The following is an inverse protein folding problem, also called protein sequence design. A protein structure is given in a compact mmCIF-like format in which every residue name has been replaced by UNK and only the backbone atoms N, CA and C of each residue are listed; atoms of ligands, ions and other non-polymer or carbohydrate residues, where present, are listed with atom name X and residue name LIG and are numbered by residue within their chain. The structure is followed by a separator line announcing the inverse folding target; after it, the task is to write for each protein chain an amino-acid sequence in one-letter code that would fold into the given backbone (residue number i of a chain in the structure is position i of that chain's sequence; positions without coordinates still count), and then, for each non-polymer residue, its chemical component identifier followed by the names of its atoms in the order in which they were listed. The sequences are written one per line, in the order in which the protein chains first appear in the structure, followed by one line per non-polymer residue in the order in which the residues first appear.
data_IF_868209132976
#
_entry.id   IF_868209132976
#
_cell.length_a   1.000
_cell.length_b   1.000
_cell.length_c   1.000
_cell.angle_alpha   90.00
_cell.angle_beta   90.00
_cell.angle_gamma   90.00
#
_symmetry.space_group_name_H-M   'P 1'
#
loop_
_entity.id
_entity.type
_entity.pdbx_description
1 polymer ?
#
# COMPACT_ATOMS: atom_id res chain seq x y z
N UNK A 1 24.85 56.21 11.98
CA UNK A 1 25.10 54.56 11.64
C UNK A 1 23.91 53.78 12.84
N UNK A 2 23.66 53.43 12.18
CA UNK A 2 22.18 52.70 13.00
C UNK A 2 22.65 51.55 12.66
N UNK A 3 22.45 50.28 13.75
CA UNK A 3 22.13 49.00 13.56
C UNK A 3 21.33 48.54 14.61
N UNK A 4 19.80 48.30 14.14
CA UNK A 4 19.37 48.13 14.96
C UNK A 4 18.89 46.09 14.24
N UNK A 5 18.88 45.62 15.48
CA UNK A 5 18.79 44.00 15.65
C UNK A 5 17.40 44.06 15.43
N UNK A 6 16.69 43.70 14.03
CA UNK A 6 15.59 43.36 13.60
C UNK A 6 15.59 41.91 14.51
N UNK A 7 14.81 41.31 15.48
CA UNK A 7 14.42 40.07 15.72
C UNK A 7 13.37 39.27 14.99
N UNK A 8 14.08 38.71 13.94
CA UNK A 8 13.31 37.74 13.14
C UNK A 8 13.17 36.50 14.24
N UNK A 9 12.09 35.95 14.38
CA UNK A 9 11.67 34.61 14.94
C UNK A 9 10.77 34.24 13.52
N UNK A 10 11.79 33.28 13.20
CA UNK A 10 11.57 32.15 11.95
C UNK A 10 10.92 31.11 13.08
N UNK A 11 9.51 31.37 12.51
CA UNK A 11 8.21 30.55 12.79
C UNK A 11 8.93 29.63 11.71
N UNK A 12 9.31 28.17 11.68
CA UNK A 12 9.11 27.47 11.58
C UNK A 12 8.19 26.47 11.42
N UNK A 13 7.28 26.49 10.17
CA UNK A 13 6.52 25.88 9.72
C UNK A 13 7.05 24.56 9.68
N UNK A 14 6.83 24.01 10.29
CA UNK A 14 7.24 21.86 9.93
C UNK A 14 6.17 21.70 8.45
N UNK A 15 6.69 22.02 7.10
CA UNK A 15 5.92 21.64 6.35
C UNK A 15 7.10 19.86 6.69
N UNK A 16 6.09 18.83 7.67
CA UNK A 16 6.32 17.71 7.64
C UNK A 16 6.50 16.94 6.32
N UNK A 17 7.49 16.34 6.26
CA UNK A 17 8.01 15.37 4.99
C UNK A 17 7.24 14.18 5.43
N UNK A 18 5.95 13.41 4.89
CA UNK A 18 5.65 12.57 5.52
C UNK A 18 6.47 11.81 5.85
N UNK A 19 6.71 10.80 6.98
CA UNK A 19 7.80 9.77 7.73
C UNK A 19 8.09 8.86 6.38
N UNK A 20 9.92 8.57 6.33
CA UNK A 20 10.29 7.88 5.55
C UNK A 20 9.47 6.79 5.63
N UNK A 21 8.63 5.88 4.66
CA UNK A 21 8.22 4.79 4.91
C UNK A 21 8.41 4.01 3.47
N UNK A 22 8.23 2.94 3.25
CA UNK A 22 8.75 1.76 2.04
C UNK A 22 7.27 0.95 1.97
N UNK A 23 6.99 0.10 2.96
CA UNK A 23 5.60 -0.49 2.65
C UNK A 23 6.26 -1.60 1.49
N UNK A 24 5.27 -2.58 0.64
CA UNK A 24 5.94 -3.49 -0.46
C UNK A 24 6.63 -3.18 -1.49
N UNK A 25 7.16 -1.86 -1.47
CA UNK A 25 7.70 -1.57 -2.82
C UNK A 25 9.20 -1.52 -2.43
N UNK A 26 9.96 -1.29 -0.93
CA UNK A 26 11.17 -1.74 -1.04
C UNK A 26 11.70 -3.55 -1.27
N UNK A 27 11.09 -4.40 -1.51
CA UNK A 27 11.37 -5.27 -1.75
C UNK A 27 11.14 -6.29 -3.26
N UNK A 28 11.87 -6.38 -4.11
CA UNK A 28 11.29 -6.93 -5.46
C UNK A 28 10.86 -6.32 -6.38
N UNK A 29 11.02 -6.33 -7.42
CA UNK A 29 10.35 -5.95 -8.63
C UNK A 29 9.21 -6.35 -9.28
N UNK A 30 8.59 -6.76 -8.80
CA UNK A 30 7.09 -7.32 -9.29
C UNK A 30 6.45 -6.69 -7.81
N UNK A 31 5.02 -5.76 -8.40
CA UNK A 31 4.28 -5.50 -6.81
C UNK A 31 2.88 -5.95 -7.61
N UNK A 32 1.95 -5.84 -6.08
CA UNK A 32 0.79 -6.19 -6.60
C UNK A 32 -0.01 -5.13 -6.24
N UNK A 33 -0.76 -4.46 -7.27
CA UNK A 33 -1.66 -3.21 -6.96
C UNK A 33 -2.35 -3.37 -7.33
N UNK A 34 -3.95 -2.23 -6.70
CA UNK A 34 -5.45 -2.60 -6.15
C UNK A 34 -5.79 -3.60 -7.66
N UNK A 35 -5.50 -3.66 -9.08
CA UNK A 35 -6.20 -4.47 -9.72
C UNK A 35 -4.95 -5.45 -10.42
N UNK A 36 -4.04 -5.26 -10.65
CA UNK A 36 -2.33 -5.35 -11.49
C UNK A 36 -1.40 -5.82 -10.50
N UNK A 37 -1.12 -7.23 -11.30
CA UNK A 37 0.42 -7.51 -11.09
C UNK A 37 0.95 -7.25 -11.83
N UNK A 38 2.32 -6.21 -11.60
CA UNK A 38 3.26 -5.21 -12.20
C UNK A 38 4.72 -5.53 -12.28
N UNK A 39 5.29 -6.07 -13.19
CA UNK A 39 6.82 -5.68 -13.11
C UNK A 39 7.33 -4.80 -13.84
N UNK A 40 8.65 -4.92 -13.72
CA UNK A 40 9.23 -3.74 -14.53
C UNK A 40 8.77 -4.30 -15.90
N UNK A 41 8.72 -5.18 -16.54
CA UNK A 41 8.82 -5.13 -18.33
C UNK A 41 7.12 -5.41 -18.66
N UNK A 42 6.54 -5.79 -17.98
CA UNK A 42 4.87 -6.57 -17.90
C UNK A 42 4.15 -6.06 -17.00
N UNK A 43 2.47 -6.15 -17.09
CA UNK A 43 1.23 -6.43 -16.21
C UNK A 43 0.27 -7.38 -16.41
N UNK A 44 -0.51 -7.75 -15.43
CA UNK A 44 -1.53 -8.72 -15.57
C UNK A 44 -2.85 -8.34 -14.87
N UNK A 45 -3.69 -8.34 -15.31
CA UNK A 45 -5.19 -8.48 -14.20
C UNK A 45 -4.44 -9.31 -12.99
N UNK A 46 -5.01 -9.38 -11.79
CA UNK A 46 -5.36 -9.83 -10.88
C UNK A 46 -6.59 -10.94 -10.66
N UNK A 47 -6.78 -11.35 -12.08
CA UNK A 47 -7.81 -12.04 -12.49
C UNK A 47 -7.34 -13.48 -13.52
N UNK A 48 -7.88 -14.74 -13.26
CA UNK A 48 -7.56 -16.01 -13.98
C UNK A 48 -7.88 -15.58 -15.64
N UNK A 49 -6.92 -16.09 -16.24
CA UNK A 49 -7.52 -16.31 -17.90
C UNK A 49 -7.00 -14.69 -18.03
N UNK A 50 -6.16 -13.57 -17.70
CA UNK A 50 -5.80 -12.37 -17.66
C UNK A 50 -4.99 -12.52 -18.70
N UNK A 51 -4.78 -11.24 -20.09
CA UNK A 51 -4.14 -11.11 -20.91
C UNK A 51 -2.90 -10.63 -20.29
N UNK A 52 -1.26 -10.96 -20.64
CA UNK A 52 -0.15 -10.55 -19.67
C UNK A 52 0.24 -9.60 -20.90
N UNK A 53 0.43 -8.52 -20.48
CA UNK A 53 0.84 -7.28 -21.63
C UNK A 53 2.20 -6.71 -21.14
N UNK A 54 3.08 -6.75 -22.16
CA UNK A 54 4.77 -6.54 -21.68
C UNK A 54 4.43 -4.67 -22.44
N UNK A 55 5.22 -4.10 -21.72
CA UNK A 55 5.41 -2.85 -22.19
C UNK A 55 7.11 -2.15 -22.36
N UNK A 56 7.61 -3.30 -22.12
CA UNK A 56 9.36 -2.85 -21.81
C UNK A 56 10.13 -4.47 -22.73
N UNK A 57 11.15 -4.66 -22.66
CA UNK A 57 11.93 -5.75 -23.07
C UNK A 57 12.93 -5.48 -21.02
N UNK A 58 13.60 -6.84 -20.88
CA UNK A 58 14.37 -6.98 -19.75
C UNK A 58 15.40 -5.93 -20.04
N UNK A 59 15.46 -4.90 -19.00
CA UNK A 59 16.64 -3.72 -19.74
C UNK A 59 17.21 -3.46 -17.86
N UNK A 60 18.48 -2.46 -18.05
CA UNK A 60 18.49 -1.74 -16.86
C UNK A 60 17.68 -0.86 -16.51
N UNK A 61 16.92 -1.00 -15.04
CA UNK A 61 15.85 -0.53 -14.49
C UNK A 61 16.44 0.38 -13.47
N UNK A 62 16.63 1.26 -12.64
CA UNK A 62 16.75 1.95 -11.67
C UNK A 62 15.84 2.52 -10.70
N UNK A 63 15.74 2.00 -9.39
CA UNK A 63 15.26 2.84 -8.38
C UNK A 63 15.62 4.16 -7.93
N UNK A 64 14.39 5.29 -8.40
CA UNK A 64 14.49 6.39 -8.60
C UNK A 64 13.80 7.11 -7.23
N UNK A 65 12.91 6.80 -6.78
CA UNK A 65 11.86 7.32 -5.24
C UNK A 65 11.16 6.24 -4.92
N UNK A 66 10.84 6.09 -3.52
CA UNK A 66 10.42 4.84 -3.04
C UNK A 66 9.44 5.73 -1.53
N UNK A 67 8.33 4.74 -1.51
CA UNK A 67 7.42 5.43 -0.34
C UNK A 67 6.18 4.14 -0.48
N UNK A 68 5.96 3.84 0.71
CA UNK A 68 4.44 2.90 0.71
C UNK A 68 3.83 3.62 -0.38
N UNK A 69 3.74 4.27 -0.51
CA UNK A 69 2.61 5.29 -1.43
C UNK A 69 2.30 4.93 -2.96
N UNK A 70 4.14 4.72 -3.69
CA UNK A 70 4.73 4.85 -4.78
C UNK A 70 5.85 4.55 -4.71
N UNK A 71 6.89 3.94 -5.87
CA UNK A 71 8.22 4.00 -6.59
C UNK A 71 8.36 3.89 -7.80
N UNK A 72 9.09 4.63 -7.88
CA UNK A 72 9.49 5.00 -9.33
C UNK A 72 10.84 3.96 -9.84
N UNK A 73 10.63 3.53 -11.07
CA UNK A 73 11.79 2.93 -11.88
C UNK A 73 12.15 4.16 -13.05
N UNK A 74 13.32 4.68 -13.21
CA UNK A 74 13.90 4.99 -14.30
C UNK A 74 14.46 3.71 -15.27
N UNK A 75 14.25 3.68 -16.41
CA UNK A 75 15.01 2.79 -17.70
C UNK A 75 15.97 3.69 -18.29
N UNK A 76 16.87 2.80 -19.25
CA UNK A 76 17.94 3.00 -20.42
C UNK A 76 16.80 4.07 -21.12
N UNK A 77 16.97 4.83 -22.04
CA UNK A 77 16.35 5.40 -23.16
C UNK A 77 16.30 4.43 -24.44
N UNK A 78 15.11 4.15 -24.79
CA UNK A 78 15.17 3.34 -25.82
C UNK A 78 13.41 3.72 -26.78
N UNK A 79 13.33 3.61 -28.12
CA UNK A 79 11.98 3.71 -28.62
C UNK A 79 11.01 2.95 -28.74
N UNK A 80 9.93 3.70 -28.70
CA UNK A 80 8.23 2.83 -27.69
C UNK A 80 8.77 2.23 -26.27
N UNK A 81 9.53 2.41 -25.54
CA UNK A 81 9.72 1.41 -24.25
C UNK A 81 9.54 3.01 -23.61
N UNK A 82 9.30 2.74 -21.99
CA UNK A 82 8.64 3.55 -21.15
C UNK A 82 10.59 4.18 -21.11
N UNK A 83 10.58 5.69 -20.49
CA UNK A 83 11.66 6.29 -20.02
C UNK A 83 11.29 6.02 -17.82
N UNK A 84 10.14 5.88 -17.96
CA UNK A 84 10.06 5.71 -16.14
C UNK A 84 8.55 4.81 -16.06
N UNK A 85 8.59 3.88 -15.26
CA UNK A 85 7.42 3.53 -14.57
C UNK A 85 6.84 3.39 -12.60
N UNK A 86 6.19 3.86 -12.85
CA UNK A 86 5.48 4.55 -11.30
C UNK A 86 4.63 3.25 -10.80
N UNK A 87 4.31 2.91 -10.03
CA UNK A 87 3.91 1.79 -9.29
C UNK A 87 3.44 2.91 -8.40
N UNK A 88 1.46 2.69 -8.49
CA UNK A 88 0.98 3.78 -7.48
C UNK A 88 -0.19 2.95 -6.58
N UNK A 89 -0.08 2.93 -4.99
CA UNK A 89 -0.81 2.01 -4.46
C UNK A 89 -2.09 3.01 -3.92
N UNK A 90 -2.30 4.47 -3.97
CA UNK A 90 -3.02 5.35 -3.93
C UNK A 90 -3.95 5.42 -5.01
N UNK A 91 -3.53 4.32 -6.52
CA UNK A 91 -4.63 4.77 -7.25
C UNK A 91 -5.39 3.66 -8.15
N UNK A 92 -5.97 2.95 -9.14
CA UNK A 92 -6.92 1.92 -9.84
C UNK A 92 -5.66 1.37 -10.90
N UNK A 93 -4.75 2.31 -10.58
CA UNK A 93 -3.27 1.34 -11.56
C UNK A 93 -2.03 1.95 -11.59
N UNK A 94 -1.34 2.01 -12.57
CA UNK A 94 0.17 2.78 -12.35
C UNK A 94 0.33 3.38 -13.86
N UNK A 95 1.43 3.80 -13.83
CA UNK A 95 1.87 5.04 -15.26
C UNK A 95 2.88 4.67 -15.86
N UNK A 96 3.28 5.16 -16.74
CA UNK A 96 4.05 4.26 -17.18
C UNK A 96 4.46 6.62 -18.43
N UNK A 97 6.13 6.33 -18.11
CA UNK A 97 6.64 7.65 -18.92
C UNK A 97 7.15 6.97 -20.39
N UNK A 98 6.57 7.86 -21.38
CA UNK A 98 7.46 7.43 -22.70
C UNK A 98 7.77 9.04 -23.25
N UNK A 99 8.70 8.41 -24.81
CA UNK A 99 9.24 9.63 -25.29
C UNK A 99 9.38 9.58 -26.43
N UNK A 100 9.30 9.87 -27.62
CA UNK A 100 9.14 9.60 -28.99
C UNK A 100 8.15 8.16 -29.27
N UNK A 101 7.54 7.96 -28.42
CA UNK A 101 6.57 6.75 -28.82
C UNK A 101 6.35 5.71 -28.11
N UNK A 102 5.18 4.81 -27.90
CA UNK A 102 4.28 4.13 -27.11
C UNK A 102 3.93 2.67 -27.69
N UNK A 103 4.52 2.11 -27.24
CA UNK A 103 4.36 0.37 -27.44
C UNK A 103 3.78 -0.80 -26.28
N UNK A 104 3.01 -1.44 -26.58
CA UNK A 104 2.27 -2.38 -25.86
C UNK A 104 2.76 -3.80 -26.67
N UNK A 105 2.50 -4.58 -26.09
CA UNK A 105 2.46 -5.74 -26.62
C UNK A 105 2.04 -7.21 -25.52
N UNK A 106 0.86 -7.57 -26.21
CA UNK A 106 -0.26 -8.76 -25.35
C UNK A 106 0.43 -9.97 -25.91
N UNK A 107 0.45 -11.13 -24.80
CA UNK A 107 0.63 -12.54 -25.49
C UNK A 107 -0.69 -13.49 -25.23
N UNK A 108 -1.03 -14.30 -25.62
CA UNK A 108 -1.69 -15.10 -25.62
C UNK A 108 -3.80 -15.03 -25.78
N UNK A 109 -3.94 -13.62 -25.64
CA UNK A 109 -5.19 -13.06 -25.92
C UNK A 109 -5.31 -12.42 -27.19
N UNK A 110 -7.28 -12.36 -27.72
CA UNK A 110 -6.95 -11.52 -28.93
C UNK A 110 -6.09 -10.21 -28.90
N UNK A 111 -6.14 -9.84 -29.73
CA UNK A 111 -5.98 -8.54 -30.43
C UNK A 111 -7.40 -7.40 -30.12
N UNK A 112 -7.27 -6.88 -28.88
CA UNK A 112 -8.02 -5.68 -28.36
C UNK A 112 -8.89 -4.73 -29.55
N UNK A 113 -10.17 -4.74 -29.26
CA UNK A 113 -10.59 -3.07 -29.83
C UNK A 113 -10.38 -1.98 -28.70
N UNK A 114 -9.75 -0.59 -29.75
CA UNK A 114 -9.76 0.60 -29.00
C UNK A 114 -10.78 1.29 -28.91
N UNK A 115 -11.81 1.56 -28.03
CA UNK A 115 -12.57 2.40 -27.52
C UNK A 115 -12.32 3.88 -27.33
N UNK A 116 -13.18 5.17 -27.71
CA UNK A 116 -12.48 5.92 -26.87
C UNK A 116 -14.15 7.09 -26.88
N UNK A 117 -13.94 8.39 -26.65
CA UNK A 117 -15.54 9.05 -26.07
C UNK A 117 -16.80 9.03 -27.26
N UNK A 118 -16.02 8.83 -28.35
CA UNK A 118 -17.01 8.91 -29.50
C UNK A 118 -16.82 8.03 -31.34
N UNK A 119 -15.98 6.79 -30.64
CA UNK A 119 -16.00 5.55 -31.22
C UNK A 119 -15.04 3.99 -30.85
N UNK A 120 -15.03 3.45 -31.53
CA UNK A 120 -14.47 2.17 -31.71
C UNK A 120 -14.08 1.71 -33.29
N UNK A 121 -12.91 0.99 -32.70
CA UNK A 121 -12.42 0.49 -33.57
C UNK A 121 -11.44 -0.89 -33.75
N UNK A 122 -11.16 -1.79 -34.50
CA UNK A 122 -10.52 -3.28 -34.68
C UNK A 122 -9.50 -3.58 -34.28
N UNK A 123 -8.56 -4.57 -34.65
CA UNK A 123 -7.23 -4.46 -35.03
C UNK A 123 -6.99 -3.81 -36.49
N UNK A 124 -5.82 -2.75 -36.61
CA UNK A 124 -5.46 -3.21 -38.10
C UNK A 124 -6.11 -1.70 -38.18
N UNK A 125 -6.94 -0.60 -37.70
CA UNK A 125 -7.36 0.22 -38.41
C UNK A 125 -6.99 1.30 -37.03
N UNK A 126 -6.18 2.21 -37.18
CA UNK A 126 -6.50 3.62 -36.28
C UNK A 126 -6.87 4.35 -35.81
N UNK A 127 -6.83 4.68 -34.56
CA UNK A 127 -8.23 5.83 -34.06
C UNK A 127 -7.24 7.17 -34.40
N UNK A 128 -8.47 8.48 -34.00
CA UNK A 128 -8.03 9.71 -33.81
C UNK A 128 -7.28 10.10 -32.63
N UNK A 129 -6.47 11.32 -32.89
CA UNK A 129 -5.94 11.83 -31.58
C UNK A 129 -7.05 11.71 -30.51
N UNK A 130 -7.02 11.04 -29.31
CA UNK A 130 -7.71 11.03 -28.21
C UNK A 130 -6.75 11.30 -27.04
N UNK A 131 -7.24 11.62 -25.96
CA UNK A 131 -6.91 11.83 -24.21
C UNK A 131 -6.91 10.64 -23.84
N UNK A 132 -7.82 9.57 -24.13
CA UNK A 132 -7.70 8.60 -23.68
C UNK A 132 -7.96 7.16 -24.60
N UNK A 133 -8.06 5.83 -24.33
CA UNK A 133 -8.65 4.92 -25.11
C UNK A 133 -8.76 3.81 -24.40
N UNK A 134 -9.69 3.19 -24.37
CA UNK A 134 -9.90 1.33 -23.64
C UNK A 134 -9.60 0.65 -24.65
N UNK A 135 -8.68 -0.44 -24.15
CA UNK A 135 -8.71 -1.30 -24.45
C UNK A 135 -10.23 -2.70 -24.27
N UNK A 136 -10.33 -3.51 -24.79
CA UNK A 136 -11.50 -4.37 -24.35
C UNK A 136 -11.69 -5.48 -25.56
N UNK A 137 -12.00 -6.74 -24.76
CA UNK A 137 -11.68 -7.39 -25.70
C UNK A 137 -12.82 -8.30 -26.21
N UNK A 138 -13.19 -9.75 -27.20
CA UNK A 138 -14.32 -10.12 -27.36
C UNK A 138 -14.41 -11.47 -26.38
N UNK A 139 -13.57 -11.60 -25.28
CA UNK A 139 -13.32 -12.45 -24.40
C UNK A 139 -13.71 -11.53 -22.89
N UNK A 140 -14.90 -12.25 -22.09
CA UNK A 140 -14.92 -11.77 -20.48
C UNK A 140 -13.43 -11.36 -19.80
N UNK A 141 -12.90 -10.24 -20.38
CA UNK A 141 -11.63 -9.49 -19.38
C UNK A 141 -12.25 -8.39 -18.99
N UNK A 142 -11.40 -8.12 -18.06
CA UNK A 142 -11.38 -6.62 -17.21
C UNK A 142 -11.01 -5.57 -18.48
N UNK A 143 -12.03 -4.77 -18.76
CA UNK A 143 -11.19 -3.48 -19.91
C UNK A 143 -10.12 -2.54 -19.34
N UNK A 144 -8.89 -2.04 -20.06
CA UNK A 144 -8.22 -1.57 -19.11
C UNK A 144 -8.09 0.03 -19.89
N UNK A 145 -8.05 0.94 -19.34
CA UNK A 145 -8.12 2.57 -19.61
C UNK A 145 -6.35 2.72 -19.82
N UNK A 146 -6.46 3.58 -20.86
CA UNK A 146 -5.19 4.14 -21.31
C UNK A 146 -5.51 5.90 -21.05
N UNK A 147 -5.10 6.40 -20.10
CA UNK A 147 -4.89 8.41 -20.21
C UNK A 147 -3.96 8.66 -20.51
N UNK A 148 -3.73 9.54 -21.39
CA UNK A 148 -2.72 10.14 -21.70
C UNK A 148 -2.92 11.81 -21.46
N UNK A 149 -1.43 11.94 -20.60
CA UNK A 149 -1.54 13.37 -19.77
C UNK A 149 -0.42 14.54 -20.58
N UNK A 150 -0.47 13.88 -21.94
CA UNK A 150 0.56 14.86 -22.92
C UNK A 150 -0.36 15.08 -23.97
N UNK A 151 -0.14 15.77 -25.13
CA UNK A 151 -0.97 15.95 -26.19
C UNK A 151 -1.63 14.37 -27.01
N UNK A 152 -3.28 15.00 -27.00
CA UNK A 152 -3.91 13.69 -27.60
C UNK A 152 -3.12 12.84 -29.03
N UNK A 153 -3.57 11.35 -29.07
CA UNK A 153 -2.46 10.53 -29.35
C UNK A 153 -3.12 9.55 -30.70
N UNK A 154 -3.36 9.37 -31.57
CA UNK A 154 -3.54 8.18 -32.10
C UNK A 154 -3.29 7.05 -31.93
N UNK A 155 -3.94 5.93 -31.72
CA UNK A 155 -2.93 4.22 -31.54
C UNK A 155 -3.99 3.59 -33.06
N UNK A 156 -3.07 2.37 -33.16
CA UNK A 156 -3.56 1.41 -33.51
C UNK A 156 -2.88 -0.09 -33.14
N UNK A 157 -3.72 -1.31 -32.94
CA UNK A 157 -3.58 -2.29 -32.72
C UNK A 157 -3.36 -3.05 -34.24
N UNK A 158 -2.11 -4.06 -34.05
CA UNK A 158 -1.48 -4.49 -34.94
C UNK A 158 -1.76 -6.26 -34.55
N UNK A 159 -2.22 -6.88 -35.47
CA UNK A 159 -2.12 -8.63 -35.15
C UNK A 159 -0.84 -8.91 -35.48
N UNK A 160 0.17 -9.92 -34.71
CA UNK A 160 1.50 -10.59 -34.51
C UNK A 160 1.23 -11.60 -34.55
N UNK A 161 2.20 -12.78 -34.79
CA UNK A 161 1.70 -14.05 -35.43
C UNK A 161 1.42 -14.76 -33.44
N UNK A 162 2.44 -13.96 -32.45
CA UNK A 162 2.46 -14.48 -31.21
C UNK A 162 1.88 -13.90 -30.07
N UNK A 163 0.55 -12.90 -30.81
CA UNK A 163 -0.42 -12.03 -30.28
C UNK A 163 -0.72 -10.66 -30.71
N UNK A 164 -0.35 -9.27 -30.12
CA UNK A 164 -0.72 -8.34 -31.03
C UNK A 164 -0.13 -7.15 -30.04
N UNK A 165 0.41 -6.02 -30.83
CA UNK A 165 0.87 -4.67 -30.52
C UNK A 165 0.22 -3.93 -30.70
N UNK A 166 0.16 -2.71 -29.62
CA UNK A 166 -0.43 -1.45 -29.80
C UNK A 166 0.47 -0.19 -29.55
N UNK A 167 0.76 0.42 -31.07
CA UNK A 167 1.68 1.19 -31.09
C UNK A 167 1.02 2.59 -31.53
N UNK A 168 1.59 4.03 -30.95
CA UNK A 168 0.88 5.41 -31.49
C UNK A 168 1.55 5.94 -32.69
N UNK A 169 0.66 6.40 -33.61
CA UNK A 169 0.62 6.57 -34.92
C UNK A 169 1.93 7.68 -34.97
N UNK A 170 2.19 8.40 -34.29
CA UNK A 170 2.44 9.72 -34.02
C UNK A 170 3.66 9.81 -32.70
N UNK A 171 4.76 10.65 -32.91
CA UNK A 171 5.57 10.51 -31.76
C UNK A 171 4.85 11.11 -30.38
N UNK A 172 4.78 10.20 -29.13
CA UNK A 172 4.40 10.58 -28.06
C UNK A 172 5.53 10.82 -26.98
N UNK A 173 5.10 12.00 -26.54
CA UNK A 173 5.99 12.35 -24.84
C UNK A 173 4.94 12.57 -23.94
N UNK A 174 5.25 11.76 -22.83
CA UNK A 174 4.01 12.06 -21.53
C UNK A 174 3.74 10.85 -21.13
N UNK A 175 2.94 11.06 -20.31
CA UNK A 175 2.93 9.73 -19.49
C UNK A 175 1.51 9.34 -19.66
N UNK A 176 1.11 7.35 -19.67
CA UNK A 176 0.40 6.72 -20.26
C UNK A 176 -0.01 6.27 -18.48
N UNK A 177 -1.38 7.07 -18.45
CA UNK A 177 -1.88 6.48 -16.90
C UNK A 177 -2.47 4.90 -17.45
N UNK A 178 -2.37 3.59 -16.73
CA UNK A 178 -2.82 2.27 -17.24
C UNK A 178 -3.67 2.38 -16.01
N UNK A 179 -5.28 2.21 -16.19
CA UNK A 179 -5.91 2.08 -15.13
C UNK A 179 -6.99 0.92 -15.56
N UNK A 180 -7.95 0.33 -14.33
CA UNK A 180 -8.95 -0.42 -14.38
C UNK A 180 -10.22 0.29 -13.68
N UNK A 181 -10.15 0.82 -14.90
CA UNK A 181 -12.04 1.85 -14.76
C UNK A 181 -13.09 1.17 -13.91
N UNK A 182 -13.45 0.32 -13.98
CA UNK A 182 -14.08 -1.45 -14.04
C UNK A 182 -13.71 -1.88 -12.96
N UNK A 183 -12.31 -1.38 -12.22
CA UNK A 183 -12.14 -2.87 -11.47
C UNK A 183 -11.84 -3.86 -11.94
N UNK A 184 -12.35 -5.04 -11.48
CA UNK A 184 -12.47 -6.60 -11.88
C UNK A 184 -13.54 -6.63 -12.75
N UNK A 185 -14.02 -6.39 -13.05
CA UNK A 185 -15.35 -6.34 -13.88
C UNK A 185 -15.23 -7.27 -15.17
N UNK A 186 -15.22 -8.31 -15.23
CA UNK A 186 -15.01 -8.75 -16.90
C UNK A 186 -16.37 -8.32 -17.60
N UNK A 187 -15.82 -7.42 -19.06
CA UNK A 187 -17.22 -7.60 -19.97
C UNK A 187 -16.51 -7.74 -21.12
N UNK A 188 -17.53 -8.58 -21.97
CA UNK A 188 -17.40 -8.85 -23.16
C UNK A 188 -17.57 -8.35 -23.79
N UNK A 189 -17.08 -7.94 -25.24
CA UNK A 189 -17.35 -6.65 -26.25
C UNK A 189 -17.67 -7.91 -27.34
N UNK A 190 -18.76 -7.91 -28.01
CA UNK A 190 -18.52 -8.93 -29.27
C UNK A 190 -19.51 -8.08 -30.24
N UNK A 191 -19.99 -6.89 -30.25
CA UNK A 191 -20.19 -5.81 -31.38
C UNK A 191 -20.61 -4.71 -30.72
N UNK A 192 -20.74 -3.42 -31.78
CA UNK A 192 -20.99 -1.76 -31.46
C UNK A 192 -21.67 -1.75 -30.59
N UNK A 193 -23.14 -2.44 -30.08
CA UNK A 193 -23.69 -2.37 -29.08
C UNK A 193 -22.79 -2.08 -27.52
N UNK A 194 -22.24 -3.28 -27.33
CA UNK A 194 -21.54 -3.79 -26.26
C UNK A 194 -20.59 -2.41 -25.89
N UNK A 195 -19.65 -2.62 -27.21
CA UNK A 195 -18.59 -1.03 -27.17
C UNK A 195 -19.22 0.13 -26.19
N UNK A 196 -20.58 0.22 -26.74
CA UNK A 196 -21.28 1.78 -26.51
C UNK A 196 -21.72 1.85 -25.27
N UNK A 197 -22.06 0.99 -24.87
CA UNK A 197 -22.70 0.53 -23.56
C UNK A 197 -21.41 0.54 -22.19
N UNK A 198 -20.28 -0.01 -22.80
CA UNK A 198 -18.93 0.20 -21.93
C UNK A 198 -18.33 1.75 -21.94
N UNK A 199 -18.29 2.30 -23.17
CA UNK A 199 -18.20 4.03 -23.08
C UNK A 199 -19.01 4.63 -22.32
N UNK A 200 -20.11 3.99 -22.48
CA UNK A 200 -21.05 4.93 -21.56
C UNK A 200 -21.10 4.85 -19.81
N UNK A 201 -20.14 3.75 -19.55
CA UNK A 201 -19.89 3.19 -18.22
C UNK A 201 -18.40 4.15 -17.53
N UNK A 202 -17.73 4.30 -18.63
CA UNK A 202 -16.40 4.62 -18.15
C UNK A 202 -16.29 5.82 -18.50
N UNK A 203 -17.02 7.01 -19.32
CA UNK A 203 -16.84 8.58 -20.14
C UNK A 203 -16.38 9.57 -19.15
N UNK A 204 -17.75 9.15 -18.00
CA UNK A 204 -18.04 9.97 -16.73
C UNK A 204 -16.37 10.00 -15.79
N UNK A 205 -15.98 9.08 -15.75
CA UNK A 205 -15.00 8.46 -14.84
C UNK A 205 -13.31 8.71 -14.79
N UNK A 206 -13.23 9.27 -16.58
CA UNK A 206 -12.33 9.17 -16.94
C UNK A 206 -11.12 10.55 -16.51
N UNK A 207 -12.35 11.39 -16.38
CA UNK A 207 -11.41 12.49 -15.87
C UNK A 207 -11.18 12.41 -14.43
N UNK A 208 -11.18 11.65 -13.43
CA UNK A 208 -11.25 11.45 -11.94
C UNK A 208 -9.96 9.96 -12.18
N UNK A 209 -9.43 9.48 -13.41
CA UNK A 209 -8.97 8.18 -13.63
C UNK A 209 -7.24 8.67 -14.38
N UNK A 210 -7.01 10.13 -13.83
CA UNK A 210 -5.81 10.45 -14.94
C UNK A 210 -4.70 10.29 -14.01
N UNK A 211 -3.96 11.31 -13.72
CA UNK A 211 -2.37 10.84 -12.87
C UNK A 211 -2.99 10.60 -11.26
N UNK A 212 -2.47 9.62 -10.61
CA UNK A 212 -2.62 9.27 -9.26
C UNK A 212 -2.80 10.41 -8.32
N UNK A 213 -3.92 10.50 -7.06
CA UNK A 213 -3.86 11.31 -6.35
C UNK A 213 -2.65 10.85 -5.96
N UNK A 214 -1.47 12.17 -4.78
CA UNK A 214 -0.65 12.35 -3.97
C UNK A 214 -1.11 12.72 -2.93
N UNK A 215 -0.25 11.71 -1.87
CA UNK A 215 -0.56 12.11 -0.63
C UNK A 215 0.18 13.36 -0.18
N UNK A 216 -0.48 14.25 0.58
CA UNK A 216 -0.29 15.85 0.55
C UNK A 216 0.38 15.94 1.93
N UNK A 217 -0.43 15.58 3.22
CA UNK A 217 -0.48 15.37 4.38
C UNK A 217 -1.21 14.22 5.09
N UNK A 218 -1.06 14.00 6.68
CA UNK A 218 -1.89 13.74 7.02
C UNK A 218 -1.72 13.50 8.84
N UNK A 219 -3.09 13.86 8.98
CA UNK A 219 -3.50 14.49 10.25
C UNK A 219 -4.22 12.92 11.14
N UNK A 220 -3.84 12.92 12.61
CA UNK A 220 -4.23 12.43 13.25
C UNK A 220 -4.43 12.97 14.64
N UNK A 221 -5.52 12.64 14.97
CA UNK A 221 -6.25 12.86 16.15
C UNK A 221 -7.05 11.54 17.08
N UNK A 222 -6.44 11.54 18.12
CA UNK A 222 -6.43 10.33 19.70
C UNK A 222 -7.48 10.71 20.73
N UNK A 223 -8.44 10.17 21.09
CA UNK A 223 -9.29 10.25 22.14
C UNK A 223 -9.02 8.87 23.11
N UNK A 224 -9.93 8.98 23.62
CA UNK A 224 -10.41 6.95 24.62
C UNK A 224 -10.92 6.30 24.01
N UNK A 225 -11.70 6.54 22.64
CA UNK A 225 -12.78 5.18 22.00
C UNK A 225 -11.62 5.13 21.07
N UNK A 226 -10.92 5.51 20.37
CA UNK A 226 -9.73 5.58 19.09
C UNK A 226 -9.10 7.10 18.57
N UNK A 227 -8.59 6.44 17.28
CA UNK A 227 -7.75 7.23 16.51
C UNK A 227 -8.50 7.31 15.00
N UNK A 228 -8.74 8.95 15.07
CA UNK A 228 -9.00 9.60 13.91
C UNK A 228 -7.94 10.22 13.08
N UNK A 229 -7.89 8.93 11.65
CA UNK A 229 -6.76 9.45 10.53
C UNK A 229 -7.47 9.86 10.02
N UNK A 230 -6.69 10.99 9.16
CA UNK A 230 -7.01 12.22 7.73
C UNK A 230 -5.96 11.80 6.93
N UNK A 231 -6.25 11.09 5.73
CA UNK A 231 -4.95 11.16 4.51
C UNK A 231 -5.68 12.47 3.33
N UNK A 232 -4.92 13.11 3.50
CA UNK A 232 -5.27 14.74 2.69
C UNK A 232 -4.46 14.06 0.91
N UNK A 233 -5.09 14.41 -0.04
CA UNK A 233 -4.61 14.31 -1.35
C UNK A 233 -4.41 15.40 -2.31
N UNK A 234 -3.80 16.02 -2.93
CA UNK A 234 -3.93 16.45 -4.32
C UNK A 234 -5.00 16.59 -4.94
N UNK A 235 -6.26 15.63 -5.02
CA UNK A 235 -6.92 15.42 -6.08
C UNK A 235 -7.59 14.01 -5.28
N UNK A 236 -9.00 13.99 -6.15
CA UNK A 236 -9.70 12.98 -5.91
C UNK A 236 -9.70 11.56 -6.33
N UNK A 237 -10.17 10.70 -5.30
CA UNK A 237 -10.00 9.73 -6.03
C UNK A 237 -9.24 8.04 -6.16
N UNK A 238 -9.05 8.86 -4.62
CA UNK A 238 -7.50 7.84 -4.07
C UNK A 238 -8.49 6.45 -3.79
N UNK A 239 -7.25 5.28 -3.79
CA UNK A 239 -7.90 4.24 -3.42
C UNK A 239 -8.09 3.77 -2.12
N UNK A 240 -9.23 3.20 -1.84
CA UNK A 240 -9.72 2.69 -0.39
C UNK A 240 -9.10 1.45 -0.16
N UNK A 241 -8.23 1.21 0.51
CA UNK A 241 -7.42 -0.27 1.05
C UNK A 241 -8.46 -0.92 1.74
N UNK A 242 -8.40 -2.65 1.35
CA UNK A 242 -9.61 -3.13 1.09
C UNK A 242 -9.99 -3.52 2.44
N UNK A 243 -8.75 -3.93 3.88
CA UNK A 243 -8.63 -4.29 5.45
C UNK A 243 -9.25 -2.94 5.28
N UNK A 244 -9.74 -1.37 5.31
CA UNK A 244 -10.84 -0.07 5.92
C UNK A 244 -12.01 -0.64 5.28
N UNK A 245 -12.53 -1.32 4.00
CA UNK A 245 -13.48 -1.47 3.90
C UNK A 245 -13.96 -2.69 4.37
N UNK A 246 -13.34 -3.47 4.65
CA UNK A 246 -13.48 -5.38 5.11
C UNK A 246 -14.15 -4.57 7.44
N UNK A 247 -12.71 -4.24 7.16
CA UNK A 247 -13.04 -3.37 9.24
C UNK A 247 -14.09 -2.77 9.22
N UNK A 248 -14.61 -1.61 8.31
CA UNK A 248 -15.93 -0.58 8.11
C UNK A 248 -17.41 -1.70 8.24
N UNK A 249 -17.10 -2.89 7.77
CA UNK A 249 -18.87 -3.84 7.46
C UNK A 249 -18.22 -4.79 8.91
N UNK A 250 -17.78 -4.84 9.56
CA UNK A 250 -16.95 -5.66 10.66
C UNK A 250 -17.59 -4.61 11.77
N UNK A 251 -17.84 -2.92 11.71
CA UNK A 251 -18.03 -2.13 12.61
C UNK A 251 -16.57 -1.93 13.60
N UNK A 252 -15.69 -2.88 13.03
CA UNK A 252 -14.26 -2.19 14.06
C UNK A 252 -13.60 -0.87 13.56
N UNK A 253 -13.97 0.26 12.79
CA UNK A 253 -13.41 1.27 12.06
C UNK A 253 -14.69 1.83 11.56
N UNK A 254 -14.95 3.41 11.34
CA UNK A 254 -16.21 4.08 10.62
C UNK A 254 -15.08 4.92 9.31
N UNK A 255 -15.92 4.21 8.44
CA UNK A 255 -15.23 5.31 7.05
C UNK A 255 -15.83 6.43 7.47
N UNK A 256 -15.05 7.66 7.35
CA UNK A 256 -15.77 8.86 7.75
C UNK A 256 -16.26 9.72 6.70
N UNK A 257 -15.23 9.77 5.67
CA UNK A 257 -15.17 9.63 3.85
C UNK A 257 -16.01 9.53 3.35
N UNK A 258 -16.75 10.13 2.42
CA UNK A 258 -17.72 9.49 1.38
C UNK A 258 -16.34 8.60 0.26
N UNK A 259 -17.26 7.56 -0.39
CA UNK A 259 -16.11 6.42 -1.17
C UNK A 259 -17.23 5.92 -2.16
N UNK A 260 -16.46 5.41 -3.10
CA UNK A 260 -17.32 5.21 -4.25
C UNK A 260 -16.87 3.02 -4.69
N UNK A 261 -17.71 3.14 -5.00
CA UNK A 261 -17.38 1.34 -4.90
C UNK A 261 -16.64 1.55 -6.75
N UNK A 262 -15.68 0.88 -7.03
CA UNK A 262 -15.00 0.59 -8.33
C UNK A 262 -15.24 -0.70 -9.19
N UNK A 263 -16.29 -0.97 -9.95
CA UNK A 263 -16.51 -2.49 -10.40
C UNK A 263 -17.51 -3.00 -9.56
N UNK A 264 -16.96 -4.08 -9.82
CA UNK A 264 -18.19 -4.98 -8.92
C UNK A 264 -18.19 -5.81 -7.87
N UNK A 265 -16.77 -5.67 -7.62
CA UNK A 265 -16.08 -6.66 -6.29
C UNK A 265 -15.99 -5.39 -5.10
N UNK A 266 -15.51 -5.50 -4.15
CA UNK A 266 -15.45 -4.66 -3.30
C UNK A 266 -13.79 -3.92 -2.76
N UNK A 267 -13.67 -3.43 -4.34
CA UNK A 267 -12.75 -2.45 -4.27
C UNK A 267 -13.76 -1.07 -4.04
N UNK A 268 -13.06 0.32 -3.33
CA UNK A 268 -13.44 1.58 -3.51
C UNK A 268 -12.43 2.58 -3.71
N UNK A 269 -12.81 3.82 -4.21
CA UNK A 269 -12.48 4.97 -4.19
C UNK A 269 -12.75 6.19 -3.36
N UNK A 270 -11.98 7.06 -3.11
CA UNK A 270 -12.60 8.05 -2.34
C UNK A 270 -12.90 9.19 -3.28
N UNK A 271 -14.69 9.89 -2.94
CA UNK A 271 -14.71 10.99 -3.95
C UNK A 271 -14.34 12.13 -4.11
N UNK A 272 -14.05 12.40 -2.28
CA UNK A 272 -13.31 13.97 -2.20
C UNK A 272 -11.63 13.42 -2.22
N UNK A 273 -11.07 15.20 -1.83
CA UNK A 273 -9.27 14.60 -2.14
C UNK A 273 -8.82 14.17 -0.30
N UNK A 274 -9.61 13.67 0.72
CA UNK A 274 -9.51 13.30 1.87
C UNK A 274 -10.11 11.98 2.26
N UNK A 275 -9.28 11.11 2.83
CA UNK A 275 -10.03 9.93 3.26
C UNK A 275 -9.68 9.93 4.92
N UNK A 276 -10.76 9.62 5.40
CA UNK A 276 -11.11 10.21 6.76
C UNK A 276 -11.44 8.42 7.50
N UNK A 277 -10.72 8.24 8.71
CA UNK A 277 -10.91 6.64 9.10
C UNK A 277 -10.96 6.85 10.64
N UNK A 278 -11.87 6.67 11.00
CA UNK A 278 -12.06 6.27 12.45
C UNK A 278 -12.10 4.79 12.95
N UNK A 279 -10.40 4.63 13.58
CA UNK A 279 -10.38 2.90 13.98
C UNK A 279 -10.48 3.44 15.22
N UNK A 280 -11.16 2.60 15.86
CA UNK A 280 -11.90 1.83 17.32
C UNK A 280 -10.68 0.87 17.81
N UNK A 281 -10.40 1.86 19.20
CA UNK A 281 -9.43 1.30 20.17
C UNK A 281 -9.06 2.26 21.26
N UNK A 282 -8.45 1.36 22.10
CA UNK A 282 -8.20 1.57 23.47
C UNK A 282 -7.00 1.66 23.38
N UNK A 283 -6.33 2.72 24.51
CA UNK A 283 -4.67 2.65 25.09
C UNK A 283 -4.11 1.92 25.92
N UNK A 284 -3.27 0.65 25.58
CA UNK A 284 -2.63 0.27 26.62
C UNK A 284 -2.35 0.95 27.40
N UNK A 285 -2.34 1.16 28.94
CA UNK A 285 -1.41 1.39 29.86
C UNK A 285 -0.66 0.77 30.71
N UNK A 286 0.40 0.90 31.16
CA UNK A 286 1.06 0.66 31.98
C UNK A 286 0.19 0.41 33.57
N UNK A 287 0.10 -0.52 33.67
CA UNK A 287 -0.44 -0.51 35.17
C UNK A 287 -0.17 -0.98 36.41
N UNK A 288 -0.52 -1.06 37.56
CA UNK A 288 -0.07 -1.20 38.85
C UNK A 288 -1.18 -2.34 38.79
N UNK A 289 -0.54 -3.22 39.29
CA UNK A 289 -0.98 -4.63 39.79
C UNK A 289 -1.75 -4.47 41.09
N UNK A 290 -2.72 -4.13 41.79
CA UNK A 290 -3.54 -4.33 42.82
C UNK A 290 -3.07 -5.21 43.94
N UNK A 291 -3.42 -6.45 43.67
CA UNK A 291 -2.97 -7.81 44.16
C UNK A 291 -2.23 -8.72 42.96
N UNK A 292 -1.05 -8.85 43.36
CA UNK A 292 0.40 -9.62 43.46
C UNK A 292 -0.21 -10.75 44.21
N UNK A 293 -1.22 -11.63 43.58
CA UNK A 293 -0.91 -13.29 44.56
C UNK A 293 0.32 -13.53 44.19
N UNK A 294 1.04 -14.77 45.31
CA UNK A 294 2.55 -15.46 44.71
C UNK A 294 2.81 -15.14 43.47
N UNK A 295 3.50 -14.59 42.52
CA UNK A 295 3.78 -14.81 41.02
C UNK A 295 4.28 -16.10 40.81
N UNK A 296 3.46 -17.35 40.03
CA UNK A 296 4.34 -18.10 39.64
C UNK A 296 5.78 -17.85 39.09
N UNK A 297 6.70 -18.74 39.49
CA UNK A 297 7.76 -19.08 39.26
C UNK A 297 7.38 -19.36 37.59
N UNK A 298 7.38 -18.54 36.78
CA UNK A 298 6.99 -18.74 35.15
C UNK A 298 8.55 -18.57 34.50
N UNK A 299 8.94 -19.70 34.17
CA UNK A 299 9.72 -20.13 33.18
C UNK A 299 9.37 -19.23 31.68
N UNK A 300 9.19 -18.23 31.67
CA UNK A 300 9.70 -17.95 29.67
C UNK A 300 10.45 -18.25 29.13
N UNK A 301 10.39 -19.47 28.49
CA UNK A 301 11.72 -19.79 27.25
C UNK A 301 11.82 -18.85 26.09
N UNK A 302 12.73 -17.94 26.50
CA UNK A 302 12.88 -16.62 25.65
C UNK A 302 13.46 -16.92 24.18
N UNK A 303 13.07 -18.51 24.04
CA UNK A 303 13.92 -18.60 22.55
C UNK A 303 12.55 -18.31 21.40
N UNK A 304 11.09 -18.37 21.73
CA UNK A 304 10.52 -17.49 20.42
C UNK A 304 10.03 -16.51 20.44
N UNK A 305 9.51 -15.82 19.55
CA UNK A 305 8.81 -14.45 19.18
C UNK A 305 7.74 -14.18 20.54
N UNK A 306 6.70 -15.21 20.58
CA UNK A 306 5.38 -15.48 21.47
C UNK A 306 5.87 -14.94 22.89
N UNK A 307 7.02 -15.85 23.18
CA UNK A 307 7.18 -15.96 24.84
C UNK A 307 8.11 -14.15 25.31
N UNK A 308 9.18 -14.17 24.23
CA UNK A 308 9.59 -12.43 24.30
C UNK A 308 8.14 -11.46 24.74
N UNK A 309 7.11 -11.64 23.42
CA UNK A 309 6.13 -10.90 23.48
C UNK A 309 5.30 -11.00 25.29
N UNK A 310 5.23 -11.73 25.38
CA UNK A 310 4.42 -12.65 26.68
C UNK A 310 4.94 -11.92 28.10
N UNK A 311 6.38 -11.86 28.27
CA UNK A 311 6.90 -11.51 29.08
C UNK A 311 7.31 -10.18 28.93
N UNK A 312 7.09 -8.96 27.30
CA UNK A 312 6.81 -7.83 27.38
C UNK A 312 5.23 -7.47 28.23
N UNK A 313 4.50 -8.24 27.86
CA UNK A 313 3.36 -7.69 28.44
C UNK A 313 2.63 -7.72 29.97
N UNK A 314 3.57 -8.90 30.39
CA UNK A 314 4.02 -9.23 31.79
C UNK A 314 4.52 -8.25 32.46
N UNK A 315 5.40 -7.83 32.08
CA UNK A 315 6.23 -6.43 32.07
C UNK A 315 5.45 -5.41 32.31
N UNK A 316 4.60 -5.27 31.48
CA UNK A 316 3.91 -3.62 31.56
C UNK A 316 2.33 -3.77 32.32
N UNK A 317 2.37 -4.82 32.84
CA UNK A 317 1.35 -4.94 33.58
C UNK A 317 1.21 -5.73 34.99
N UNK A 318 2.87 -4.64 35.39
CA UNK A 318 3.72 -5.76 36.27
C UNK A 318 3.17 -6.67 37.63
N UNK A 319 3.37 -7.81 36.22
CA UNK A 319 2.90 -9.59 36.95
C UNK A 319 4.69 -9.86 36.98
N UNK A 320 5.38 -9.43 35.86
CA UNK A 320 6.65 -10.20 35.83
C UNK A 320 6.96 -10.55 37.36
N UNK A 321 7.94 -11.42 37.47
CA UNK A 321 8.75 -11.04 38.39
C UNK A 321 10.11 -10.47 38.17
N UNK A 322 11.18 -10.55 39.36
CA UNK A 322 12.47 -9.37 39.10
C UNK A 322 13.04 -10.24 38.79
N UNK A 323 13.31 -11.49 38.57
CA UNK A 323 14.01 -12.62 37.77
C UNK A 323 13.06 -12.88 36.64
N UNK A 324 12.51 -12.75 36.10
CA UNK A 324 11.87 -12.50 34.60
C UNK A 324 12.49 -11.30 34.07
N UNK A 325 12.16 -10.09 34.74
CA UNK A 325 12.74 -9.13 34.11
C UNK A 325 14.20 -8.94 33.59
N UNK A 326 14.81 -9.28 34.68
CA UNK A 326 16.63 -9.63 34.55
C UNK A 326 16.30 -10.73 33.72
N UNK A 327 15.71 -12.14 33.14
CA UNK A 327 15.77 -12.79 31.81
C UNK A 327 15.67 -11.98 30.99
N UNK A 328 14.55 -11.42 30.60
CA UNK A 328 14.21 -10.14 29.24
C UNK A 328 14.95 -9.18 28.72
N UNK A 329 15.46 -8.90 30.03
CA UNK A 329 16.77 -7.49 30.06
C UNK A 329 17.73 -8.53 29.04
N UNK A 330 18.32 -9.91 29.27
CA UNK A 330 19.23 -10.40 29.22
C UNK A 330 19.49 -11.01 27.75
N UNK A 331 17.66 -11.47 27.68
CA UNK A 331 17.42 -12.08 25.98
C UNK A 331 17.40 -10.93 25.12
N UNK A 332 16.99 -9.93 25.61
CA UNK A 332 16.91 -8.75 24.37
C UNK A 332 18.20 -8.26 24.01
N UNK A 333 19.98 -8.46 24.97
CA UNK A 333 20.68 -8.05 24.31
C UNK A 333 21.18 -9.50 23.42
N UNK A 334 20.74 -10.87 23.54
CA UNK A 334 21.30 -11.54 22.92
C UNK A 334 20.15 -11.76 21.33
N UNK A 335 18.62 -11.20 21.64
CA UNK A 335 17.90 -10.92 20.41
C UNK A 335 18.44 -10.31 19.72
N UNK A 336 18.41 -9.08 20.18
CA UNK A 336 19.24 -7.64 19.57
C UNK A 336 20.59 -8.31 18.32
N UNK A 337 21.14 -9.33 18.86
CA UNK A 337 22.01 -9.91 18.01
C UNK A 337 21.82 -10.80 16.73
N UNK A 338 21.06 -11.51 17.10
CA UNK A 338 20.40 -12.83 16.19
C UNK A 338 19.39 -11.78 15.52
N UNK A 339 18.24 -10.58 15.33
CA UNK A 339 17.67 -10.41 14.90
C UNK A 339 18.22 -9.11 13.77
N UNK A 340 19.07 -9.48 13.15
CA UNK A 340 20.18 -8.64 12.56
C UNK A 340 19.80 -7.26 11.80
N UNK A 341 20.08 -6.01 12.05
CA UNK A 341 19.64 -4.65 11.91
C UNK A 341 20.16 -4.38 10.62
N UNK A 342 19.82 -4.60 9.49
CA UNK A 342 20.20 -4.08 8.62
C UNK A 342 19.62 -2.66 8.40
N UNK A 343 19.82 -2.07 7.17
CA UNK A 343 18.81 -0.77 6.67
C UNK A 343 18.38 -0.91 5.23
N UNK A 344 17.31 -0.41 5.25
CA UNK A 344 16.73 -0.24 4.26
C UNK A 344 16.98 -0.20 3.38
N UNK A 345 17.80 -0.38 1.76
CA UNK A 345 18.45 0.24 1.21
C UNK A 345 17.71 1.69 0.50
N UNK A 346 16.96 1.99 0.92
CA UNK A 346 15.92 3.25 -0.07
C UNK A 346 15.74 3.96 0.88
N UNK A 347 15.57 3.47 2.03
CA UNK A 347 15.08 5.31 3.33
C UNK A 347 16.40 4.98 4.26
N UNK A 348 17.27 4.15 4.51
CA UNK A 348 17.92 4.28 5.17
C UNK A 348 17.55 3.66 6.76
N UNK A 349 16.00 3.33 6.71
CA UNK A 349 15.63 2.99 7.89
C UNK A 349 15.97 1.32 8.45
N UNK A 350 15.97 1.41 9.83
CA UNK A 350 16.80 -0.28 10.34
C UNK A 350 15.03 -1.14 10.22
N UNK A 351 16.05 -2.37 9.73
CA UNK A 351 14.38 -3.04 9.31
C UNK A 351 15.64 -4.64 9.31
N UNK A 352 15.23 -5.67 9.56
CA UNK A 352 15.44 -6.90 9.51
C UNK A 352 15.97 -7.40 8.36
N UNK A 353 17.33 -7.48 7.81
CA UNK A 353 17.80 -7.88 6.68
C UNK A 353 17.20 -8.28 5.38
N UNK A 354 17.82 -9.20 4.09
CA UNK A 354 17.64 -9.56 3.66
C UNK A 354 16.21 -9.94 2.55
N UNK A 355 15.67 -10.61 1.41
CA UNK A 355 14.80 -10.76 0.60
C UNK A 355 14.09 -12.07 1.55
N UNK A 356 14.60 -13.07 2.66
CA UNK A 356 13.59 -13.89 2.96
C UNK A 356 13.20 -13.19 4.55
N UNK A 357 12.24 -12.36 4.50
CA UNK A 357 12.14 -11.93 5.97
C UNK A 357 11.38 -12.95 7.12
N UNK A 358 12.44 -14.04 7.05
CA UNK A 358 11.87 -14.82 8.35
C UNK A 358 11.57 -14.74 10.04
N UNK A 359 12.57 -13.24 10.20
CA UNK A 359 12.84 -13.12 11.49
C UNK A 359 11.67 -12.02 11.41
N UNK A 360 10.90 -11.73 10.79
CA UNK A 360 10.11 -10.46 11.05
C UNK A 360 9.33 -10.31 12.37
N UNK A 361 8.70 -11.45 12.66
CA UNK A 361 7.89 -11.64 13.85
C UNK A 361 8.66 -11.46 14.79
N UNK A 362 10.39 -12.24 15.55
CA UNK A 362 11.23 -12.05 16.25
C UNK A 362 11.85 -10.36 16.25
N UNK A 363 12.06 -10.00 15.19
CA UNK A 363 11.89 -7.91 15.00
C UNK A 363 10.85 -7.57 15.62
N UNK A 364 9.40 -7.83 15.35
CA UNK A 364 8.10 -7.03 15.81
C UNK A 364 8.04 -7.73 17.31
N UNK A 365 8.04 -8.92 18.06
CA UNK A 365 8.26 -9.14 19.37
C UNK A 365 9.54 -8.13 20.10
N UNK A 366 10.72 -7.75 19.69
CA UNK A 366 11.53 -7.02 19.89
C UNK A 366 11.47 -6.08 20.44
N UNK A 367 10.99 -5.03 19.31
CA UNK A 367 9.98 -3.77 19.34
C UNK A 367 9.38 -3.56 20.42
N UNK A 368 8.22 -4.97 20.61
CA UNK A 368 7.37 -4.79 21.78
C UNK A 368 7.86 -4.61 23.33
N UNK A 369 8.93 -5.71 23.18
CA UNK A 369 9.56 -5.47 24.52
C UNK A 369 10.48 -4.55 25.03
N UNK A 370 11.47 -4.05 23.81
CA UNK A 370 12.35 -2.57 24.07
C UNK A 370 11.00 -1.62 24.60
N UNK A 371 9.55 -1.69 23.93
CA UNK A 371 9.21 -0.29 24.07
C UNK A 371 8.24 -0.67 25.88
N UNK A 372 8.10 -1.51 26.16
CA UNK A 372 7.49 -2.45 27.26
C UNK A 372 8.40 -1.56 28.48
N UNK A 373 9.90 -2.14 28.14
CA UNK A 373 10.84 -1.57 29.15
C UNK A 373 11.64 -0.19 29.34
N UNK A 374 10.49 1.09 27.92
CA UNK A 374 10.79 2.04 27.83
C UNK A 374 12.32 2.43 27.19
N UNK A 375 12.68 1.50 26.53
CA UNK A 375 13.81 1.55 25.84
C UNK A 375 14.07 1.85 24.55
N UNK A 376 15.10 2.97 24.11
CA UNK A 376 15.15 4.33 23.20
C UNK A 376 15.54 3.66 22.23
N UNK A 377 14.92 2.50 21.03
CA UNK A 377 15.33 2.00 19.60
C UNK A 377 14.52 2.72 18.43
N UNK A 378 15.65 2.74 17.37
CA UNK A 378 15.09 3.12 15.95
C UNK A 378 14.28 2.03 15.52
N UNK A 379 14.42 0.73 15.93
CA UNK A 379 13.96 -0.24 14.98
C UNK A 379 12.39 -0.38 15.24
N UNK A 380 11.52 0.09 15.97
CA UNK A 380 10.36 0.77 16.33
C UNK A 380 9.85 1.60 14.76
N UNK A 381 10.37 2.83 14.30
CA UNK A 381 10.49 3.37 13.16
C UNK A 381 10.27 2.30 11.54
N UNK A 382 11.42 1.62 11.94
CA UNK A 382 11.13 0.55 10.96
C UNK A 382 10.18 -0.45 9.95
N UNK A 383 9.68 -0.51 11.56
CA UNK A 383 8.70 -2.00 12.07
C UNK A 383 7.35 -1.13 11.52
N UNK A 384 6.79 0.34 11.37
CA UNK A 384 6.24 1.10 11.23
C UNK A 384 6.12 1.37 10.02
N UNK A 385 6.97 2.05 9.55
CA UNK A 385 7.32 2.39 8.09
C UNK A 385 7.48 1.48 7.18
N UNK A 386 7.24 -0.20 7.14
CA UNK A 386 6.62 -1.33 6.76
C UNK A 386 5.81 -1.43 6.68
N UNK A 387 4.71 -1.25 7.37
CA UNK A 387 3.43 -1.33 6.90
C UNK A 387 2.82 -0.70 5.44
N UNK A 388 2.40 -1.80 4.75
CA UNK A 388 2.16 -1.71 3.31
C UNK A 388 0.47 -0.95 3.09
N UNK A 389 0.41 -0.18 2.17
CA UNK A 389 -1.02 0.53 1.80
C UNK A 389 -2.22 -0.03 1.75
N UNK A 390 -1.59 -1.46 0.68
CA UNK A 390 -2.72 -2.00 0.06
C UNK A 390 -3.42 -3.26 1.62
N UNK A 391 -2.13 -3.66 2.02
CA UNK A 391 -2.85 -4.76 2.82
C UNK A 391 -3.12 -4.23 4.06
N UNK A 392 -2.40 -3.41 5.01
CA UNK A 392 -2.00 -2.96 6.06
C UNK A 392 -1.39 -3.94 6.72
N UNK A 393 -0.60 -4.99 6.32
CA UNK A 393 0.09 -5.76 6.92
C UNK A 393 1.86 -5.16 7.04
N UNK A 394 2.63 -5.43 7.96
CA UNK A 394 4.09 -5.28 7.73
C UNK A 394 4.47 -6.11 6.50
N UNK A 395 5.82 -5.57 5.65
CA UNK A 395 6.34 -5.95 4.80
C UNK A 395 7.34 -7.24 4.64
N UNK A 396 6.10 -8.48 5.03
CA UNK A 396 7.02 -9.70 5.02
C UNK A 396 6.76 -11.08 4.06
N UNK A 397 7.16 -12.12 4.61
CA UNK A 397 6.41 -13.32 4.30
C UNK A 397 5.02 -13.61 4.72
N UNK A 398 4.20 -14.08 4.46
CA UNK A 398 2.79 -13.88 4.54
C UNK A 398 2.50 -14.19 6.23
N UNK A 399 3.18 -14.96 6.51
CA UNK A 399 2.86 -16.29 8.05
C UNK A 399 3.41 -14.77 9.11
N UNK A 400 5.07 -14.54 8.99
CA UNK A 400 5.85 -13.75 9.73
C UNK A 400 5.50 -12.41 9.53
N UNK A 401 4.56 -11.63 8.43
CA UNK A 401 3.69 -10.61 8.87
C UNK A 401 2.76 -10.14 9.19
N UNK A 402 1.88 -11.10 9.27
CA UNK A 402 0.97 -11.41 10.37
C UNK A 402 0.96 -11.63 11.53
N UNK A 403 1.95 -12.21 12.19
CA UNK A 403 2.61 -12.28 13.31
C UNK A 403 3.33 -10.71 13.71
N UNK A 404 3.97 -10.24 13.01
CA UNK A 404 4.38 -9.32 13.33
C UNK A 404 3.73 -7.89 13.53
N UNK A 405 2.35 -8.20 12.38
CA UNK A 405 0.75 -7.29 12.48
C UNK A 405 0.81 -7.34 13.95
N UNK A 406 -0.22 -8.55 14.63
CA UNK A 406 -0.44 -8.72 16.00
C UNK A 406 0.53 -7.78 17.08
N UNK A 407 2.25 -8.36 16.93
CA UNK A 407 2.73 -7.52 17.76
C UNK A 407 3.06 -6.35 17.61
N UNK A 408 2.65 -5.49 16.10
CA UNK A 408 2.55 -4.34 15.51
C UNK A 408 1.49 -3.56 16.02
N UNK A 409 0.07 -4.46 16.27
CA UNK A 409 -1.26 -3.77 16.75
C UNK A 409 -0.96 -3.72 18.37
N UNK A 410 0.00 -4.19 19.16
CA UNK A 410 0.17 -3.86 20.49
C UNK A 410 0.76 -3.26 20.62
N UNK A 411 1.89 -2.53 20.52
CA UNK A 411 2.74 -1.79 19.76
C UNK A 411 2.05 -0.30 20.10
N UNK A 412 1.64 -0.62 18.81
CA UNK A 412 0.37 0.76 18.94
C UNK A 412 -0.42 1.41 19.69
N UNK A 413 -1.11 -0.25 20.32
CA UNK A 413 -1.82 0.19 21.60
C UNK A 413 -1.62 0.83 23.03
N UNK A 414 0.32 0.44 23.48
CA UNK A 414 1.24 1.01 23.64
C UNK A 414 1.39 2.13 23.73
N UNK A 415 1.57 3.03 22.75
CA UNK A 415 1.72 4.25 21.49
C UNK A 415 1.13 5.63 22.66
N UNK A 416 1.86 6.79 23.14
CA UNK A 416 1.58 7.93 23.24
C UNK A 416 1.45 8.79 22.30
N UNK A 417 1.68 7.95 21.04
CA UNK A 417 1.58 9.27 19.60
C UNK A 417 0.48 8.34 19.28
N UNK A 418 -0.29 9.45 17.92
CA UNK A 418 -1.71 9.31 17.94
C UNK A 418 -1.23 8.54 16.40
N UNK A 419 0.15 8.87 15.67
CA UNK A 419 0.25 8.13 14.23
C UNK A 419 0.58 6.92 14.63
N UNK A 420 1.12 6.66 15.46
CA UNK A 420 1.92 4.71 15.61
C UNK A 420 0.63 4.21 16.44
N UNK A 421 -0.57 4.83 17.48
CA UNK A 421 -1.74 4.18 17.53
C UNK A 421 -2.61 3.73 15.93
N UNK A 422 -2.68 5.02 15.36
CA UNK A 422 -3.39 4.48 14.17
C UNK A 422 -2.92 3.18 13.66
N UNK A 423 -1.40 3.17 13.44
CA UNK A 423 -0.45 2.31 12.48
C UNK A 423 -1.07 0.67 13.15
N UNK A 424 -1.04 0.56 14.49
CA UNK A 424 -0.85 -0.33 15.41
C UNK A 424 -2.88 -0.70 15.23
N UNK A 425 -3.74 0.20 15.15
CA UNK A 425 -5.22 -0.19 14.92
C UNK A 425 -5.14 -0.28 13.03
N UNK A 426 -4.84 -0.03 12.28
CA UNK A 426 -5.04 -0.35 10.97
C UNK A 426 -3.96 -2.40 10.75
N UNK A 427 -3.35 -2.22 11.64
CA UNK A 427 -2.96 -3.40 11.22
C UNK A 427 -3.64 -4.69 11.66
N UNK A 428 -4.27 -4.50 13.28
CA UNK A 428 -5.61 -5.07 13.65
C UNK A 428 -6.41 -5.71 12.62
N UNK A 429 -6.64 -4.11 12.24
CA UNK A 429 -8.31 -4.13 11.33
C UNK A 429 -8.23 -5.59 10.02
N UNK A 430 -6.19 -5.06 9.69
CA UNK A 430 -5.83 -5.88 8.53
C UNK A 430 -6.15 -7.26 8.76
N UNK A 431 -5.27 -8.00 9.67
CA UNK A 431 -5.77 -9.54 10.91
C UNK A 431 -6.57 -9.79 10.57
N UNK A 432 -8.18 -8.75 11.23
CA UNK A 432 -9.31 -9.44 11.00
C UNK A 432 -10.18 -9.54 9.94
N UNK A 433 -9.84 -8.93 8.70
CA UNK A 433 -9.76 -8.56 7.73
C UNK A 433 -9.62 -10.15 6.92
N UNK A 434 -8.61 -10.52 7.45
CA UNK A 434 -7.67 -12.12 6.72
C UNK A 434 -8.34 -13.37 7.50
N UNK A 435 -9.17 -13.28 8.62
CA UNK A 435 -9.82 -14.15 9.28
C UNK A 435 -8.97 -15.16 10.22
N UNK A 436 -8.08 -14.96 10.41
CA UNK A 436 -6.63 -15.79 10.63
C UNK A 436 -7.09 -15.75 12.20
N UNK A 437 -6.49 -16.91 12.75
CA UNK A 437 -5.66 -16.86 14.62
C UNK A 437 -4.45 -16.67 14.18
N UNK A 438 -4.36 -15.24 14.88
CA UNK A 438 -2.82 -14.86 15.41
C UNK A 438 -3.05 -14.94 17.12
N UNK A 439 -1.45 -14.30 17.59
CA UNK A 439 -0.58 -14.15 19.00
C UNK A 439 -1.70 -13.03 20.14
N UNK A 440 -1.87 -13.36 20.93
CA UNK A 440 -3.13 -12.66 21.36
C UNK A 440 -4.17 -12.30 21.13
N UNK A 441 -5.28 -12.75 20.11
CA UNK A 441 -5.95 -12.33 19.68
C UNK A 441 -7.42 -12.04 21.12
N UNK A 442 -7.07 -12.05 21.65
CA UNK A 442 -8.35 -12.06 23.06
C UNK A 442 -8.02 -10.67 23.81
N UNK A 443 -6.43 -10.62 23.84
CA UNK A 443 -6.33 -9.12 24.38
C UNK A 443 -6.17 -8.10 22.91
N UNK A 444 -6.23 -8.25 21.98
CA UNK A 444 -6.50 -7.53 21.16
C UNK A 444 -7.64 -7.12 20.41
N UNK A 445 -8.88 -7.83 20.76
CA UNK A 445 -10.05 -7.72 20.98
C UNK A 445 -10.57 -6.73 21.87
N UNK A 446 -9.97 -6.68 23.44
CA UNK A 446 -10.39 -6.28 24.34
C UNK A 446 -9.66 -4.90 24.20
N UNK A 447 -8.82 -4.99 23.17
CA UNK A 447 -8.08 -3.08 22.50
C UNK A 447 -8.82 -3.01 21.91
N UNK A 448 -9.05 -3.62 20.96
CA UNK A 448 -9.49 -3.14 19.25
C UNK A 448 -10.78 -3.99 19.37
N UNK A 449 -12.08 -3.17 20.15
CA UNK A 449 -13.44 -4.00 20.29
C UNK A 449 -14.22 -3.53 18.91
N UNK A 450 -15.17 -4.16 18.28
CA UNK A 450 -16.34 -4.08 17.72
C UNK A 450 -17.12 -2.78 18.39
N UNK A 451 -17.06 -1.90 17.70
CA UNK A 451 -18.10 -0.55 17.87
C UNK A 451 -19.94 -1.21 17.94
N UNK A 452 -19.87 -0.82 19.23
CA UNK A 452 -21.52 -1.02 19.47
C UNK A 452 -22.58 -0.11 18.60
#
# INVERSE_FOLDING_TARGET
MLLSVSLAVVALLSTGEPAASFGQFAYGDTHRLAFFEVSPTEFTFLRNGAAQIQFSEPTDFFPQRLSRFDKVLTYRPRPGAPLRLRFEATSLGFSLQYRDGFRLKGRGASAPFLTWADGSVGPGVPTPATGWALLSWSEPLPPVLLVFSGEPVGLQVSEQADGWALETQTPYDGWVMVRAPLGDEAVTTRGAADLGRLVARVKDKVATMGEAPRLMDVETSADERGVTVTWRFDRPGAFVPPPATAGASERRLKLLSPIERVGTGEAFRCSGKELTIRLIGRGLHAGRGVVVGQAAEEEFPLDQPQHVAEAALAYVWNTLSARGESELRRSLGVWASYAGVDREPATGLPWPGGRERDTLAEYAALCLAERALALSSERQVGLFASLDWLTWLPTGVAEQAREAAAYLALLGALSNDAYERALGAMAQAALRAEQTEQPFDSLRDEVYPIAA
#
